data_IF_993914437671
#
_entry.id   IF_993914437671
#
_cell.length_a   1.000
_cell.length_b   1.000
_cell.length_c   1.000
_cell.angle_alpha   90.00
_cell.angle_beta   90.00
_cell.angle_gamma   90.00
#
_symmetry.space_group_name_H-M   'P 1'
#
loop_
_entity.id
_entity.type
_entity.pdbx_description
1 polymer ?
#
# COMPACT_ATOMS: atom_id res chain seq x y z
N UNK A 1 4.90 28.35 2.47
CA UNK A 1 5.27 26.93 2.57
C UNK A 1 4.26 25.56 2.08
N UNK A 2 2.91 26.15 2.27
CA UNK A 2 1.98 24.75 1.98
C UNK A 2 1.67 24.48 0.66
N UNK A 3 0.97 25.43 -0.14
CA UNK A 3 0.95 24.72 -1.37
C UNK A 3 2.35 23.90 -2.19
N UNK A 4 3.22 24.26 -2.35
CA UNK A 4 4.30 23.66 -2.94
C UNK A 4 4.66 22.35 -2.41
N UNK A 5 4.51 22.44 -1.09
CA UNK A 5 4.86 20.75 -0.33
C UNK A 5 4.07 19.66 -0.52
N UNK A 6 2.59 20.16 -0.57
CA UNK A 6 1.33 19.50 -1.09
C UNK A 6 1.74 19.12 -2.59
N UNK A 7 2.17 19.91 -3.61
CA UNK A 7 2.11 19.90 -5.13
C UNK A 7 3.35 18.63 -4.95
N UNK A 8 4.29 19.14 -4.35
CA UNK A 8 5.54 17.72 -4.36
C UNK A 8 5.23 16.82 -4.08
N UNK A 9 4.27 16.66 -2.63
CA UNK A 9 4.20 15.09 -1.38
C UNK A 9 2.61 14.68 -2.79
N UNK A 10 2.11 14.76 -3.69
CA UNK A 10 1.05 14.53 -4.62
C UNK A 10 2.05 14.23 -5.32
N UNK A 11 2.81 14.64 -6.17
CA UNK A 11 3.27 14.31 -7.24
C UNK A 11 4.11 12.91 -7.08
N UNK A 12 5.05 13.03 -5.74
CA UNK A 12 5.58 11.79 -5.72
C UNK A 12 4.68 10.83 -5.54
N UNK A 13 3.80 10.82 -4.70
CA UNK A 13 2.48 9.88 -4.80
C UNK A 13 2.29 9.68 -6.03
N UNK A 14 1.85 10.15 -6.81
CA UNK A 14 1.81 9.72 -8.40
C UNK A 14 2.53 9.22 -9.02
N UNK A 15 4.17 10.00 -9.32
CA UNK A 15 4.73 9.42 -10.34
C UNK A 15 5.55 7.47 -9.01
N UNK A 16 5.61 7.46 -7.90
CA UNK A 16 5.49 6.08 -7.09
C UNK A 16 4.72 5.19 -7.65
N UNK A 17 3.23 5.38 -7.89
CA UNK A 17 2.21 4.61 -7.72
C UNK A 17 2.65 4.33 -9.50
N UNK A 18 3.09 5.01 -10.79
CA UNK A 18 3.20 5.21 -12.21
C UNK A 18 4.33 4.23 -12.00
N UNK A 19 5.22 4.27 -11.22
CA UNK A 19 6.80 3.38 -10.98
C UNK A 19 6.22 1.63 -11.01
N UNK A 20 5.39 1.78 -9.84
CA UNK A 20 5.41 0.59 -9.53
C UNK A 20 4.09 -0.23 -10.81
N UNK A 21 3.39 0.28 -11.31
CA UNK A 21 2.75 -0.26 -12.59
C UNK A 21 3.43 -0.52 -13.46
N UNK A 22 4.39 0.57 -14.29
CA UNK A 22 5.04 0.32 -15.15
C UNK A 22 6.33 -1.10 -14.56
N UNK A 23 6.77 -1.06 -13.55
CA UNK A 23 7.75 -1.99 -13.36
C UNK A 23 7.04 -3.35 -13.14
N UNK A 24 5.73 -3.61 -12.66
CA UNK A 24 4.85 -4.38 -12.98
C UNK A 24 4.62 -5.06 -14.55
N UNK A 25 4.30 -4.11 -15.18
CA UNK A 25 4.20 -4.90 -16.38
C UNK A 25 5.36 -4.90 -17.74
N UNK A 26 6.47 -4.30 -16.98
CA UNK A 26 7.90 -4.68 -17.19
C UNK A 26 8.12 -6.02 -17.22
N UNK A 27 7.98 -6.22 -15.86
CA UNK A 27 8.35 -8.20 -15.58
C UNK A 27 8.00 -8.93 -16.14
N UNK A 28 6.04 -8.62 -16.12
CA UNK A 28 5.78 -9.57 -16.57
C UNK A 28 5.12 -9.73 -18.06
N UNK A 29 5.75 -8.36 -18.75
CA UNK A 29 5.96 -8.45 -20.42
C UNK A 29 7.31 -8.97 -21.09
N UNK A 30 8.27 -8.16 -20.37
CA UNK A 30 9.71 -8.86 -21.08
C UNK A 30 10.35 -9.57 -19.97
N UNK A 31 10.28 -9.64 -19.11
CA UNK A 31 10.87 -10.91 -18.15
C UNK A 31 10.39 -12.36 -18.09
N UNK A 32 8.89 -12.93 -18.12
CA UNK A 32 8.38 -13.58 -18.31
C UNK A 32 8.29 -13.98 -16.77
N UNK A 33 8.44 -13.05 -15.68
CA UNK A 33 8.06 -13.54 -14.31
C UNK A 33 7.03 -14.01 -14.12
N UNK A 34 6.88 -15.30 -13.51
CA UNK A 34 6.18 -16.10 -12.86
C UNK A 34 5.96 -15.46 -11.58
N UNK A 35 6.28 -14.97 -10.65
CA UNK A 35 5.86 -14.41 -9.00
C UNK A 35 5.78 -13.25 -8.59
N UNK A 36 5.01 -12.57 -9.79
CA UNK A 36 4.63 -11.63 -8.96
C UNK A 36 4.63 -10.86 -7.01
N UNK A 37 4.08 -11.29 -6.90
CA UNK A 37 3.98 -11.94 -5.46
C UNK A 37 5.27 -11.50 -4.26
N UNK A 38 6.13 -11.79 -4.97
CA UNK A 38 7.60 -11.81 -4.54
C UNK A 38 8.13 -10.71 -4.45
N UNK A 39 7.73 -10.03 -5.69
CA UNK A 39 7.60 -8.52 -6.02
C UNK A 39 7.33 -7.61 -5.03
N UNK A 40 6.40 -7.60 -4.79
CA UNK A 40 5.52 -7.34 -3.66
C UNK A 40 6.22 -7.33 -2.24
N UNK A 41 6.19 -8.76 -1.90
CA UNK A 41 7.15 -8.85 -0.64
C UNK A 41 7.85 -8.35 -0.36
N UNK A 42 9.53 -8.20 -1.42
CA UNK A 42 10.46 -7.22 -1.20
C UNK A 42 10.35 -5.67 -1.39
N UNK A 43 9.30 -4.99 -1.92
CA UNK A 43 8.82 -3.95 -1.80
C UNK A 43 8.03 -3.25 -0.60
N UNK A 44 7.54 -4.25 0.16
CA UNK A 44 6.89 -4.05 1.51
C UNK A 44 7.81 -4.02 2.56
N UNK A 45 8.77 -5.46 2.61
CA UNK A 45 10.19 -5.29 3.41
C UNK A 45 11.28 -4.14 3.30
N UNK A 46 11.34 -3.76 1.92
CA UNK A 46 12.24 -2.70 1.66
C UNK A 46 11.55 -1.32 2.54
N UNK A 47 10.15 -0.98 2.24
CA UNK A 47 9.21 0.03 2.80
C UNK A 47 9.35 -0.24 4.36
N UNK A 48 9.48 -1.59 5.02
CA UNK A 48 9.39 -1.29 6.20
C UNK A 48 10.84 -1.26 6.72
N UNK A 49 11.73 -1.82 6.27
CA UNK A 49 13.33 -1.68 6.82
C UNK A 49 13.36 0.17 6.48
N UNK A 50 13.39 0.67 5.22
CA UNK A 50 13.51 2.25 5.42
C UNK A 50 12.75 2.71 6.32
N UNK A 51 11.70 2.28 6.82
CA UNK A 51 11.10 2.83 7.59
C UNK A 51 11.48 3.32 9.39
N UNK A 52 11.97 1.43 9.48
CA UNK A 52 12.59 1.36 10.73
C UNK A 52 14.19 1.72 10.92
N UNK A 53 14.74 2.42 9.69
CA UNK A 53 15.81 3.11 10.04
C UNK A 53 15.59 4.62 9.99
N UNK A 54 14.35 5.04 9.37
CA UNK A 54 14.31 6.40 8.96
C UNK A 54 13.81 6.72 10.42
N UNK A 55 13.07 5.73 11.12
CA UNK A 55 12.76 6.15 13.34
C UNK A 55 14.33 5.98 13.86
N UNK A 56 14.80 4.94 13.85
CA UNK A 56 15.86 4.66 14.58
C UNK A 56 17.00 5.34 14.59
N UNK A 57 17.43 5.69 13.13
CA UNK A 57 18.65 6.52 12.98
C UNK A 57 18.11 7.84 12.56
N UNK A 58 17.36 8.58 11.65
CA UNK A 58 17.23 9.86 11.44
C UNK A 58 16.19 10.57 12.15
N UNK A 59 15.41 9.55 13.62
CA UNK A 59 14.66 10.44 14.47
C UNK A 59 13.83 11.38 13.46
N UNK A 60 13.47 10.81 12.42
CA UNK A 60 12.37 12.11 11.73
C UNK A 60 11.09 12.08 12.64
N UNK A 61 10.66 11.14 13.07
CA UNK A 61 9.37 10.61 14.06
C UNK A 61 9.74 10.51 16.03
N UNK A 62 8.70 10.40 16.42
CA UNK A 62 9.25 10.00 18.23
C UNK A 62 8.44 8.74 17.75
N UNK A 63 9.28 7.67 18.24
CA UNK A 63 9.02 6.20 18.65
C UNK A 63 7.82 6.18 19.00
N UNK A 64 6.06 5.59 18.55
CA UNK A 64 4.90 5.26 18.98
C UNK A 64 5.02 3.79 20.11
N UNK A 65 5.22 4.35 21.23
CA UNK A 65 5.85 2.99 22.20
C UNK A 65 3.99 2.61 22.16
N UNK A 66 3.54 0.88 22.08
CA UNK A 66 2.87 0.42 22.12
C UNK A 66 2.29 -0.12 23.85
N UNK A 67 1.36 0.85 24.62
CA UNK A 67 1.08 0.96 25.39
C UNK A 67 0.18 0.21 25.98
N UNK A 68 -0.41 -0.84 25.37
CA UNK A 68 -1.49 -1.93 25.63
C UNK A 68 -1.78 -2.68 24.15
N UNK A 69 -1.60 -4.24 25.02
CA UNK A 69 -1.99 -5.32 24.02
C UNK A 69 -3.11 -5.10 23.39
N UNK A 70 -4.62 -4.63 23.62
CA UNK A 70 -5.37 -3.94 23.04
C UNK A 70 -5.38 -3.52 21.68
N UNK A 71 -4.02 -2.33 21.57
CA UNK A 71 -4.17 -1.39 20.85
C UNK A 71 -2.50 -2.37 20.05
N UNK A 72 -2.07 -3.83 20.37
CA UNK A 72 -1.38 -4.14 19.62
C UNK A 72 -2.24 -5.05 18.77
N UNK A 73 -3.20 -5.62 19.05
CA UNK A 73 -4.35 -6.19 18.74
C UNK A 73 -4.81 -5.98 17.25
N UNK A 74 -5.00 -4.47 17.87
CA UNK A 74 -5.40 -3.92 16.53
C UNK A 74 -4.55 -3.20 15.52
N UNK A 75 -3.13 -3.63 15.76
CA UNK A 75 -2.43 -3.05 14.51
C UNK A 75 -2.34 -4.18 14.22
N UNK A 76 -2.01 -5.11 14.72
CA UNK A 76 -1.61 -6.37 13.83
C UNK A 76 -3.27 -6.84 13.43
N UNK A 77 -4.25 -6.91 13.44
CA UNK A 77 -5.34 -6.75 13.00
C UNK A 77 -5.57 -6.12 11.62
N UNK A 78 -5.01 -4.84 11.56
CA UNK A 78 -4.80 -4.10 10.20
C UNK A 78 -3.65 -4.57 10.14
N UNK A 79 -2.72 -4.71 10.05
CA UNK A 79 -1.53 -5.45 9.34
C UNK A 79 -1.83 -6.88 8.54
N UNK A 80 -2.41 -7.46 9.04
CA UNK A 80 -3.00 -9.12 8.82
C UNK A 80 -4.21 -9.01 7.87
N UNK A 81 -4.82 -7.90 7.52
CA UNK A 81 -5.81 -7.40 6.42
C UNK A 81 -5.51 -6.61 5.45
N UNK A 82 -4.07 -5.94 5.47
CA UNK A 82 -3.66 -5.44 4.79
C UNK A 82 -2.91 -6.11 3.65
N UNK A 83 -2.01 -7.10 4.60
CA UNK A 83 -1.10 -8.25 3.86
C UNK A 83 -2.23 -9.28 3.04
N UNK A 84 -3.34 -9.45 3.79
CA UNK A 84 -3.87 -10.48 2.94
C UNK A 84 -4.99 -9.52 1.62
N UNK A 85 -5.39 -8.16 1.85
CA UNK A 85 -5.36 -7.37 0.14
C UNK A 85 -4.29 -7.21 0.00
N UNK A 86 -2.93 -7.20 -0.26
CA UNK A 86 -2.14 -6.86 -1.01
C UNK A 86 -1.74 -8.30 -2.01
N UNK A 87 -2.00 -9.32 -1.19
CA UNK A 87 -2.04 -10.72 -2.05
C UNK A 87 -3.18 -10.76 -2.80
N UNK A 88 -4.37 -10.97 -2.44
CA UNK A 88 -5.57 -10.54 -3.62
C UNK A 88 -5.25 -10.24 -4.32
N UNK A 89 -5.00 -8.47 -4.55
CA UNK A 89 -4.97 -7.83 -5.24
C UNK A 89 -3.66 -7.67 -6.16
N UNK A 90 -2.51 -8.68 -5.45
CA UNK A 90 -1.63 -9.54 -6.99
C UNK A 90 -1.79 -10.17 -7.63
N UNK A 91 -3.15 -11.28 -7.08
CA UNK A 91 -3.63 -12.36 -7.76
C UNK A 91 -4.40 -11.90 -8.04
N UNK A 92 -5.24 -11.17 -8.55
CA UNK A 92 -6.24 -10.70 -9.38
C UNK A 92 -5.75 -9.58 -10.84
N UNK A 93 -3.95 -9.39 -10.72
CA UNK A 93 -3.64 -8.87 -11.72
C UNK A 93 -2.74 -10.11 -12.71
N UNK A 94 -2.75 -11.53 -12.16
CA UNK A 94 -3.02 -12.36 -12.77
C UNK A 94 -4.41 -12.80 -13.66
N UNK A 95 -5.49 -12.61 -13.67
CA UNK A 95 -6.67 -12.89 -14.22
C UNK A 95 -6.80 -12.09 -14.77
N UNK A 96 -6.82 -10.20 -14.38
CA UNK A 96 -7.47 -9.34 -14.80
C UNK A 96 -6.78 -8.24 -15.38
N UNK A 97 -7.40 -8.04 -16.55
CA UNK A 97 -6.05 -6.40 -17.31
C UNK A 97 -6.38 -5.64 -16.19
N UNK A 98 -4.90 -4.37 -16.04
CA UNK A 98 -4.89 -3.88 -14.93
C UNK A 98 -6.00 -2.38 -14.84
N UNK A 99 -6.61 -2.42 -16.30
CA UNK A 99 -7.39 -0.86 -16.42
C UNK A 99 -8.41 -1.30 -15.66
N UNK A 100 -9.28 -2.89 -15.70
CA UNK A 100 -10.19 -3.39 -15.01
C UNK A 100 -9.98 -3.45 -13.26
N UNK A 101 -8.67 -3.66 -13.23
CA UNK A 101 -8.31 -3.87 -11.52
C UNK A 101 -8.43 -2.24 -11.16
N UNK A 102 -7.65 -1.53 -11.94
CA UNK A 102 -8.00 0.59 -11.61
C UNK A 102 -9.54 0.99 -11.49
N UNK A 103 -10.45 0.36 -12.15
CA UNK A 103 -11.62 0.53 -12.16
C UNK A 103 -12.15 0.16 -11.04
N UNK A 104 -12.38 -1.42 -10.74
CA UNK A 104 -12.76 -1.85 -9.12
C UNK A 104 -11.93 -0.99 -8.11
N UNK A 105 -10.95 -0.54 -8.33
CA UNK A 105 -10.16 -0.05 -7.24
C UNK A 105 -10.30 1.26 -7.07
N UNK A 106 -11.07 2.33 -8.09
CA UNK A 106 -12.02 3.39 -8.12
C UNK A 106 -13.42 3.47 -7.43
N UNK A 107 -13.21 2.35 -7.31
CA UNK A 107 -15.07 2.31 -6.19
C UNK A 107 -14.82 1.92 -5.13
N UNK A 108 -13.33 1.79 -4.36
CA UNK A 108 -13.47 1.98 -2.56
C UNK A 108 -13.92 2.80 -1.68
N UNK A 109 -13.86 3.90 -2.76
CA UNK A 109 -14.50 5.35 -1.65
C UNK A 109 -16.06 5.39 -1.69
N UNK A 110 -16.59 4.58 -2.33
CA UNK A 110 -17.98 3.90 -2.22
C UNK A 110 -18.62 3.25 -1.44
N UNK A 111 -17.43 2.38 -1.24
CA UNK A 111 -17.87 1.22 -0.33
C UNK A 111 -17.63 1.77 1.16
N UNK A 112 -16.39 2.35 1.08
CA UNK A 112 -16.01 2.95 2.36
C UNK A 112 -17.11 3.56 3.18
N UNK A 113 -17.74 4.63 2.41
CA UNK A 113 -18.78 5.69 3.00
C UNK A 113 -19.90 4.73 2.86
N UNK A 114 -20.18 3.82 2.71
CA UNK A 114 -21.76 2.97 2.57
C UNK A 114 -21.28 2.04 3.93
N UNK A 115 -19.91 1.68 4.53
CA UNK A 115 -19.84 1.10 5.32
C UNK A 115 -19.85 1.90 7.19
N UNK A 116 -19.39 3.21 6.20
CA UNK A 116 -19.08 3.89 7.25
C UNK A 116 -20.33 4.69 7.63
N UNK A 117 -21.30 5.18 7.47
CA UNK A 117 -22.95 5.55 7.49
C UNK A 117 -23.19 4.06 7.55
N UNK A 118 -23.55 2.38 7.67
CA UNK A 118 -23.77 1.75 7.88
C UNK A 118 -23.60 1.31 9.62
N UNK A 119 -22.27 1.78 10.24
CA UNK A 119 -21.41 1.60 11.48
C UNK A 119 -22.08 2.63 12.22
N UNK A 120 -22.53 4.08 11.71
CA UNK A 120 -22.88 5.17 12.43
C UNK A 120 -24.31 4.78 12.63
N UNK A 121 -25.30 4.04 12.12
CA UNK A 121 -26.33 3.69 12.66
C UNK A 121 -26.96 2.95 13.61
#
# INVERSE_FOLDING_TARGET
>A
MSRLFNVCLIASWYSSNIGVLLLNKYLLTNYGFKYPIFLTLCHMMACSLLSYISISWLKIVPLQTIRSRSQFLKISALGVIFCSSVVTGNVSLRYLPVSFNQAVGATTPFFHCSFCIFADI
#
